data_IF_804123548062
#
_entry.id   IF_804123548062
#
_cell.length_a   1.000
_cell.length_b   1.000
_cell.length_c   1.000
_cell.angle_alpha   90.00
_cell.angle_beta   90.00
_cell.angle_gamma   90.00
#
_symmetry.space_group_name_H-M   'P 1'
#
loop_
_entity.id
_entity.type
_entity.pdbx_description
1 polymer ?
#
# COMPACT_ATOMS: atom_id res chain seq x y z
N UNK A 1 32.62 -6.66 -1.27
CA UNK A 1 32.81 -7.79 -1.98
C UNK A 1 33.78 -7.79 -3.29
N UNK A 2 33.41 -7.21 -4.58
CA UNK A 2 34.24 -7.00 -5.56
C UNK A 2 35.87 -6.47 -4.99
N UNK A 3 35.70 -5.71 -4.24
CA UNK A 3 37.21 -4.86 -3.88
C UNK A 3 38.07 -6.04 -3.10
N UNK A 4 37.32 -7.13 -2.48
CA UNK A 4 37.76 -8.32 -2.06
C UNK A 4 38.30 -9.57 -2.89
N UNK A 5 37.39 -9.73 -3.58
CA UNK A 5 37.92 -10.74 -5.07
C UNK A 5 38.94 -10.34 -5.96
N UNK A 6 38.96 -9.03 -6.15
CA UNK A 6 40.09 -8.61 -6.36
C UNK A 6 41.35 -8.23 -5.98
N UNK A 7 40.99 -8.23 -4.89
CA UNK A 7 42.62 -8.78 -3.90
C UNK A 7 42.97 -9.89 -3.37
N UNK A 8 42.46 -10.41 -3.09
CA UNK A 8 42.54 -12.03 -3.22
C UNK A 8 43.06 -12.39 -4.49
N UNK A 9 42.29 -12.68 -5.74
CA UNK A 9 43.23 -12.65 -6.87
C UNK A 9 44.84 -12.14 -7.31
N UNK A 10 44.80 -10.68 -6.73
CA UNK A 10 45.96 -10.20 -6.83
C UNK A 10 47.40 -10.49 -6.17
N UNK A 11 47.09 -11.22 -5.08
CA UNK A 11 47.99 -11.58 -3.79
C UNK A 11 47.78 -13.34 -3.93
N UNK A 12 47.42 -13.84 -4.24
CA UNK A 12 47.74 -15.44 -4.39
C UNK A 12 48.18 -16.20 -5.72
N UNK A 13 48.05 -14.93 -6.99
CA UNK A 13 48.66 -15.67 -8.17
C UNK A 13 47.71 -16.54 -9.12
N UNK A 14 48.52 -16.90 -10.18
CA UNK A 14 48.19 -18.27 -10.91
C UNK A 14 46.68 -19.24 -10.11
N UNK A 15 46.14 -19.44 -10.48
CA UNK A 15 44.88 -20.33 -9.93
C UNK A 15 43.67 -19.76 -9.36
N UNK A 16 43.99 -18.54 -9.03
CA UNK A 16 42.91 -17.94 -8.08
C UNK A 16 42.24 -16.66 -9.14
N UNK A 17 41.92 -16.32 -10.67
CA UNK A 17 42.10 -15.39 -11.60
C UNK A 17 40.65 -15.76 -11.64
N UNK A 18 39.83 -16.68 -11.38
CA UNK A 18 38.09 -16.82 -11.33
C UNK A 18 37.77 -17.06 -10.37
N UNK A 19 38.34 -16.48 -8.90
CA UNK A 19 37.87 -16.16 -8.00
C UNK A 19 37.38 -14.85 -7.78
N UNK A 20 37.45 -13.82 -8.95
CA UNK A 20 37.14 -12.48 -9.22
C UNK A 20 35.15 -12.70 -10.11
N UNK A 21 35.63 -13.82 -11.21
CA UNK A 21 34.27 -13.85 -11.63
C UNK A 21 33.11 -14.55 -10.47
N UNK A 22 33.31 -15.84 -9.82
CA UNK A 22 32.78 -16.07 -8.84
C UNK A 22 32.21 -14.62 -7.54
N UNK A 23 32.95 -14.11 -7.32
CA UNK A 23 32.60 -12.63 -6.37
C UNK A 23 31.59 -11.78 -7.58
N UNK A 24 31.60 -11.44 -8.95
CA UNK A 24 31.16 -10.92 -9.46
C UNK A 24 29.62 -11.82 -9.95
N UNK A 25 29.86 -12.97 -9.61
CA UNK A 25 28.17 -13.39 -9.92
C UNK A 25 27.21 -13.74 -8.64
N UNK A 26 28.08 -13.59 -7.47
CA UNK A 26 27.97 -13.77 -6.39
C UNK A 26 27.01 -12.05 -6.15
N UNK A 27 27.82 -11.41 -6.62
CA UNK A 27 27.44 -10.04 -6.23
C UNK A 27 26.37 -9.89 -7.06
N UNK A 28 26.20 -10.25 -8.37
CA UNK A 28 25.49 -9.88 -9.41
C UNK A 28 23.60 -10.48 -8.48
N UNK A 29 23.78 -11.96 -8.32
CA UNK A 29 22.76 -12.65 -8.08
C UNK A 29 22.17 -11.35 -6.15
N UNK A 30 23.08 -10.98 -5.17
CA UNK A 30 22.41 -9.93 -4.54
C UNK A 30 21.90 -8.86 -5.33
N UNK A 31 22.76 -8.34 -6.21
CA UNK A 31 22.16 -7.22 -6.54
C UNK A 31 20.46 -7.50 -7.50
N UNK A 32 20.29 -8.51 -8.16
CA UNK A 32 19.18 -9.27 -8.96
C UNK A 32 18.15 -9.40 -7.58
N UNK A 33 18.64 -10.12 -6.49
CA UNK A 33 17.22 -9.80 -5.32
C UNK A 33 17.29 -8.99 -4.67
N UNK A 34 17.91 -7.68 -4.62
CA UNK A 34 17.75 -6.61 -3.56
C UNK A 34 16.89 -6.01 -4.75
N UNK A 35 17.30 -6.08 -6.46
CA UNK A 35 16.36 -5.28 -7.58
C UNK A 35 14.78 -5.82 -7.56
N UNK A 36 14.69 -7.21 -7.63
CA UNK A 36 13.10 -7.69 -7.25
C UNK A 36 12.55 -7.32 -6.22
N UNK A 37 13.07 -7.48 -4.68
CA UNK A 37 12.43 -6.82 -3.79
C UNK A 37 12.23 -5.30 -3.88
N UNK A 38 12.71 -4.58 -4.41
CA UNK A 38 12.23 -2.94 -5.11
C UNK A 38 11.26 -2.90 -5.82
N UNK A 39 11.27 -3.99 -7.00
CA UNK A 39 10.81 -3.77 -8.17
C UNK A 39 8.97 -4.21 -7.93
N UNK A 40 9.28 -5.35 -6.94
CA UNK A 40 7.90 -6.28 -6.72
C UNK A 40 6.99 -5.36 -6.00
N UNK A 41 6.81 -4.73 -5.20
CA UNK A 41 6.15 -3.44 -4.67
C UNK A 41 5.59 -2.62 -5.89
N UNK A 42 6.68 -2.28 -6.50
CA UNK A 42 6.23 -0.96 -7.86
C UNK A 42 5.24 -1.73 -8.65
N UNK A 43 5.56 -2.84 -9.34
CA UNK A 43 4.90 -3.34 -9.85
C UNK A 43 2.87 -3.81 -9.28
N UNK A 44 3.37 -4.33 -8.04
CA UNK A 44 1.89 -4.28 -7.78
C UNK A 44 1.07 -2.90 -7.98
N UNK A 45 1.45 -1.52 -7.38
CA UNK A 45 1.64 -0.33 -7.24
C UNK A 45 0.77 -0.11 -8.57
N UNK A 46 1.60 -0.28 -9.80
CA UNK A 46 0.90 0.10 -10.85
C UNK A 46 -0.14 -1.05 -11.04
N UNK A 47 -0.32 -1.81 -11.02
CA UNK A 47 -0.95 -3.15 -11.42
C UNK A 47 -2.02 -2.79 -10.10
N UNK A 48 -2.51 -1.46 -9.71
CA UNK A 48 -3.46 -1.52 -8.58
C UNK A 48 -3.95 -2.99 -7.59
N UNK A 49 -2.62 -3.72 -7.57
CA UNK A 49 -3.00 -4.78 -6.49
C UNK A 49 -3.88 -4.45 -4.83
N UNK A 50 -4.27 -4.85 -4.63
CA UNK A 50 -4.86 -4.86 -3.39
C UNK A 50 -3.88 -5.20 -2.71
N UNK A 51 -2.42 -4.14 -1.95
CA UNK A 51 -1.96 -4.48 -0.84
C UNK A 51 -2.15 -3.59 0.48
N UNK A 52 -3.15 -3.26 0.63
CA UNK A 52 -3.91 -2.00 1.83
C UNK A 52 -4.96 -3.09 2.46
N UNK A 53 -4.40 -4.26 2.98
CA UNK A 53 -5.79 -4.96 3.70
C UNK A 53 -5.87 -4.32 4.86
N UNK A 54 -4.57 -4.06 5.47
CA UNK A 54 -4.47 -3.80 6.41
C UNK A 54 -5.12 -1.92 7.26
N UNK A 55 -4.91 -1.19 5.84
CA UNK A 55 -5.44 0.07 5.92
C UNK A 55 -6.81 -0.06 5.28
N UNK A 56 -7.14 -1.07 4.43
CA UNK A 56 -8.57 -1.08 4.53
C UNK A 56 -9.16 -1.61 5.75
N UNK A 57 -8.91 -2.70 6.89
CA UNK A 57 -9.32 -3.12 7.96
C UNK A 57 -9.58 -1.55 8.70
N UNK A 58 -8.64 -0.73 9.08
CA UNK A 58 -8.70 0.55 9.79
C UNK A 58 -9.00 1.28 9.25
N UNK A 59 -9.83 1.31 7.95
CA UNK A 59 -10.83 2.58 7.37
C UNK A 59 -12.12 1.86 8.01
N UNK A 60 -12.23 0.82 7.29
CA UNK A 60 -13.48 0.23 8.12
C UNK A 60 -13.66 -0.02 9.99
N UNK A 61 -13.40 -0.32 10.24
CA UNK A 61 -13.08 0.35 12.27
C UNK A 61 -13.57 1.42 12.26
N UNK A 62 -12.87 2.47 11.59
CA UNK A 62 -12.97 3.91 12.16
C UNK A 62 -14.13 4.34 11.38
N UNK A 63 -14.92 4.20 10.61
CA UNK A 63 -15.87 4.32 9.91
C UNK A 63 -16.96 3.70 10.64
N UNK A 64 -16.79 2.81 11.48
CA UNK A 64 -18.23 2.29 11.99
C UNK A 64 -18.12 3.49 13.36
N UNK A 65 -17.36 3.90 14.17
CA UNK A 65 -16.92 5.16 15.32
C UNK A 65 -17.65 6.22 14.58
N UNK A 66 -18.82 6.46 13.24
CA UNK A 66 -19.13 7.28 12.78
C UNK A 66 -20.67 7.15 13.55
N UNK A 67 -21.30 7.96 14.23
CA UNK A 67 -23.09 7.94 14.35
C UNK A 67 -23.50 7.75 13.14
N UNK A 68 -24.23 7.43 12.37
CA UNK A 68 -25.00 6.89 11.71
C UNK A 68 -24.66 5.97 10.26
N UNK A 69 -23.85 5.47 10.43
CA UNK A 69 -22.88 4.56 9.94
C UNK A 69 -23.54 3.07 10.39
N UNK A 70 -23.92 2.00 9.79
CA UNK A 70 -24.12 0.97 10.36
C UNK A 70 -23.03 -0.02 9.89
N UNK A 71 -22.55 -0.04 8.20
CA UNK A 71 -21.70 -0.82 8.48
C UNK A 71 -20.56 -0.39 6.95
N UNK A 72 -19.87 -1.10 6.48
CA UNK A 72 -19.23 -1.01 5.46
C UNK A 72 -19.21 -2.00 4.60
N UNK A 73 -19.54 -1.96 2.86
CA UNK A 73 -19.72 -2.78 2.26
C UNK A 73 -18.19 -2.91 1.07
N UNK A 74 -18.06 -2.18 0.35
CA UNK A 74 -16.92 -2.30 -0.92
C UNK A 74 -15.55 -0.75 -0.14
N UNK A 75 -14.30 -1.20 0.11
CA UNK A 75 -13.30 -0.43 0.04
C UNK A 75 -12.27 -0.18 -0.73
N UNK A 76 -12.33 0.65 -1.92
CA UNK A 76 -10.96 0.32 -2.80
C UNK A 76 -10.45 1.12 -2.33
N UNK A 77 -8.80 1.12 -2.25
CA UNK A 77 -8.09 2.40 -2.02
C UNK A 77 -6.65 1.81 -3.32
N UNK A 78 -6.36 3.14 -3.56
CA UNK A 78 -5.59 3.78 -4.74
C UNK A 78 -4.07 4.62 -3.94
N UNK A 79 -3.37 4.03 -4.08
CA UNK A 79 -1.96 4.83 -3.42
C UNK A 79 -1.58 5.88 -4.88
N UNK A 80 -0.80 6.93 -4.83
CA UNK A 80 -0.31 8.13 -5.15
C UNK A 80 0.32 8.70 -4.63
N UNK A 81 1.69 8.49 -4.84
CA UNK A 81 2.80 8.69 -4.37
C UNK A 81 2.82 8.49 -2.86
N UNK A 82 2.91 9.08 -2.06
CA UNK A 82 2.80 9.32 -0.68
C UNK A 82 1.47 9.21 0.08
N UNK A 83 0.18 9.66 -1.01
CA UNK A 83 -1.01 9.47 -0.58
C UNK A 83 -1.84 8.88 -0.78
N UNK A 84 -3.25 8.68 -0.50
CA UNK A 84 -3.79 7.59 -0.39
C UNK A 84 -5.77 8.17 -1.22
N UNK A 85 -5.71 7.55 -2.07
CA UNK A 85 -6.94 7.74 -2.49
C UNK A 85 -8.20 6.46 -1.91
N UNK A 86 -9.29 7.17 -1.61
CA UNK A 86 -10.44 5.94 -0.90
C UNK A 86 -11.58 6.30 -1.93
N UNK A 87 -11.86 5.60 -2.26
CA UNK A 87 -14.18 4.76 -2.43
C UNK A 87 -14.57 4.03 -1.55
N UNK A 88 -15.28 4.55 -0.73
CA UNK A 88 -15.73 3.47 0.45
C UNK A 88 -17.08 3.55 0.38
N UNK A 89 -17.64 2.73 0.12
CA UNK A 89 -19.52 2.33 0.33
C UNK A 89 -19.48 2.26 1.99
N UNK A 90 -20.41 2.99 2.19
CA UNK A 90 -20.78 3.47 3.60
C UNK A 90 -22.65 2.90 3.51
N UNK A 91 -22.46 1.79 4.28
CA UNK A 91 -24.15 0.92 4.99
C UNK A 91 -24.96 2.48 5.72
N UNK A 92 -26.14 2.88 5.75
CA UNK A 92 -26.69 3.64 6.45
C UNK A 92 -28.11 3.53 6.14
N UNK A 93 -29.17 3.72 7.24
CA UNK A 93 -30.49 3.45 7.17
C UNK A 93 -31.21 4.17 6.43
N UNK A 94 -31.94 3.27 5.29
CA UNK A 94 -33.05 3.41 4.03
C UNK A 94 -34.30 4.16 4.58
N UNK A 95 -33.97 4.60 6.23
CA UNK A 95 -35.63 5.51 6.73
C UNK A 95 -35.01 6.54 6.59
N UNK A 96 -33.90 7.38 6.17
CA UNK A 96 -33.49 8.49 6.95
C UNK A 96 -33.70 9.19 5.33
N UNK A 97 -33.42 10.91 5.35
CA UNK A 97 -33.53 11.93 4.01
C UNK A 97 -31.92 11.28 3.46
N UNK A 98 -32.08 11.73 2.09
CA UNK A 98 -30.97 11.82 1.38
C UNK A 98 -30.36 12.97 1.96
N UNK A 99 -30.50 14.04 2.27
CA UNK A 99 -29.71 15.27 2.91
C UNK A 99 -29.09 14.59 4.22
N UNK A 100 -30.02 14.05 5.15
CA UNK A 100 -29.18 13.31 6.04
C UNK A 100 -28.02 12.19 6.16
N UNK A 101 -28.80 11.46 5.09
CA UNK A 101 -27.23 10.48 4.53
C UNK A 101 -25.93 11.43 3.91
N UNK A 102 -26.85 12.26 3.33
CA UNK A 102 -25.33 12.89 2.58
C UNK A 102 -24.31 13.73 3.71
N UNK A 103 -25.33 14.12 4.81
CA UNK A 103 -24.29 14.97 6.14
C UNK A 103 -23.78 13.73 6.72
N UNK A 104 -23.84 12.58 6.82
CA UNK A 104 -23.52 11.34 7.43
C UNK A 104 -22.03 11.50 6.85
N UNK A 105 -22.29 11.29 5.75
CA UNK A 105 -21.14 10.80 4.28
C UNK A 105 -20.30 11.89 4.53
N UNK A 106 -20.87 13.35 4.82
CA UNK A 106 -19.65 14.50 4.90
C UNK A 106 -18.85 14.20 6.52
N UNK A 107 -19.98 13.86 7.40
CA UNK A 107 -19.16 13.40 8.37
C UNK A 107 -18.16 12.27 8.64
N UNK A 108 -18.33 11.42 7.77
CA UNK A 108 -17.56 10.14 7.69
C UNK A 108 -16.43 11.03 6.97
N UNK A 109 -16.37 11.30 5.98
CA UNK A 109 -15.03 11.69 5.33
C UNK A 109 -14.18 12.81 5.73
N UNK A 110 -14.59 13.74 6.81
CA UNK A 110 -13.98 14.87 7.69
C UNK A 110 -13.12 14.15 8.74
N UNK A 111 -14.12 12.66 9.08
CA UNK A 111 -13.73 12.03 10.40
C UNK A 111 -12.09 11.17 10.25
N UNK A 112 -12.66 10.81 9.01
CA UNK A 112 -11.82 9.50 8.14
C UNK A 112 -10.07 10.06 7.71
N UNK A 113 -10.37 11.68 7.11
CA UNK A 113 -9.16 12.28 6.84
C UNK A 113 -8.24 13.00 8.17
N UNK A 114 -9.15 13.19 9.21
CA UNK A 114 -8.43 13.58 10.87
C UNK A 114 -7.97 12.30 11.42
N UNK A 115 -8.07 10.99 11.38
CA UNK A 115 -7.56 10.00 12.17
C UNK A 115 -6.31 9.81 11.35
N UNK A 116 -6.76 9.25 9.62
CA UNK A 116 -5.88 8.72 9.03
C UNK A 116 -5.58 10.20 7.46
N UNK A 117 -4.21 10.17 8.25
CA UNK A 117 -3.55 11.78 7.82
C UNK A 117 -3.20 11.74 6.15
N UNK A 118 -2.58 10.48 5.64
CA UNK A 118 -2.59 10.15 4.55
C UNK A 118 -3.55 9.95 3.10
N UNK A 119 -4.85 10.00 4.03
CA UNK A 119 -5.88 9.87 3.39
C UNK A 119 -6.55 11.30 2.73
N UNK A 120 -5.95 11.65 1.49
CA UNK A 120 -6.10 12.82 0.64
C UNK A 120 -7.47 13.30 -0.10
N UNK A 121 -8.24 11.87 -1.15
CA UNK A 121 -9.24 11.88 -1.27
C UNK A 121 -9.92 10.88 -0.92
N UNK A 122 -11.23 10.98 -0.08
CA UNK A 122 -12.29 9.98 0.08
C UNK A 122 -13.64 10.47 -0.39
N UNK A 123 -13.80 9.34 -1.65
CA UNK A 123 -15.48 9.07 -2.00
C UNK A 123 -15.93 8.56 -1.21
N UNK A 124 -17.29 8.64 -1.05
CA UNK A 124 -18.11 7.67 0.06
C UNK A 124 -19.57 7.72 -1.04
N UNK A 125 -19.39 6.24 -1.04
CA UNK A 125 -20.81 5.88 -1.87
C UNK A 125 -21.71 5.59 -1.04
N UNK A 126 -22.99 6.24 -0.48
CA UNK A 126 -23.99 5.94 0.91
C UNK A 126 -24.98 4.55 -0.25
N UNK A 127 -25.04 3.56 0.73
CA UNK A 127 -26.05 2.36 0.21
C UNK A 127 -27.22 2.55 1.53
N UNK A 128 -28.52 1.98 1.51
CA UNK A 128 -29.10 1.63 2.12
C UNK A 128 -28.61 0.53 2.69
N UNK A 129 -29.21 0.08 3.75
CA UNK A 129 -29.73 -1.27 4.59
C UNK A 129 -30.51 -2.71 4.06
N UNK A 130 -30.90 -2.33 3.06
CA UNK A 130 -31.76 -3.29 2.45
C UNK A 130 -31.13 -4.37 1.19
#
# INVERSE_FOLDING_TARGET
>A
MAFVGISIALIFGEGYENADDWAALFASAFILYNSYLILRPALGEVMDEQLYDDLILEIREKSLEVKGVLDTEKCFIRKSGMKFHVDLHAIVSSEITVKSSHDIAHKLKDYLRKEIPNLVHVLIHVEPND
#
